data_IF_344850687399
#
_entry.id   IF_344850687399
#
_cell.length_a   1.000
_cell.length_b   1.000
_cell.length_c   1.000
_cell.angle_alpha   90.00
_cell.angle_beta   90.00
_cell.angle_gamma   90.00
#
_symmetry.space_group_name_H-M   'P 1'
#
loop_
_entity.id
_entity.type
_entity.pdbx_description
1 polymer ?
#
# COMPACT_ATOMS: atom_id res chain seq x y z
N UNK A 1 -15.86 -12.04 32.62
CA UNK A 1 -15.11 -13.02 32.61
C UNK A 1 -14.88 -13.21 31.09
N UNK A 2 -14.08 -13.11 30.59
CA UNK A 2 -13.18 -13.63 29.12
C UNK A 2 -12.51 -14.41 29.00
N UNK A 3 -12.56 -15.66 28.78
CA UNK A 3 -11.70 -16.97 28.42
C UNK A 3 -10.38 -16.28 27.54
N UNK A 4 -9.19 -16.52 28.16
CA UNK A 4 -8.03 -15.55 27.45
C UNK A 4 -8.37 -15.67 25.34
N UNK A 5 -8.90 -16.36 24.73
CA UNK A 5 -9.19 -16.22 23.14
C UNK A 5 -10.05 -15.26 22.97
N UNK A 6 -11.61 -14.78 23.40
CA UNK A 6 -12.06 -13.81 23.42
C UNK A 6 -11.53 -12.70 23.82
N UNK A 7 -10.82 -12.18 24.87
CA UNK A 7 -9.86 -11.43 24.63
C UNK A 7 -8.91 -10.81 23.65
N UNK A 8 -8.29 -12.11 23.10
CA UNK A 8 -7.59 -11.88 21.75
C UNK A 8 -7.80 -11.11 20.51
N UNK A 9 -9.04 -12.30 20.26
CA UNK A 9 -10.23 -11.60 19.18
C UNK A 9 -10.91 -10.27 19.11
N UNK A 10 -11.49 -9.81 20.63
CA UNK A 10 -11.51 -8.51 20.75
C UNK A 10 -10.40 -7.20 19.87
N UNK A 11 -9.42 -7.94 20.88
CA UNK A 11 -8.10 -7.12 20.32
C UNK A 11 -7.55 -7.05 19.25
N UNK A 12 -7.65 -8.01 18.59
CA UNK A 12 -7.33 -8.01 17.21
C UNK A 12 -8.68 -7.17 16.23
N UNK A 13 -9.96 -7.71 16.92
CA UNK A 13 -11.04 -6.68 15.91
C UNK A 13 -10.83 -4.71 16.04
N UNK A 14 -9.79 -4.99 17.32
CA UNK A 14 -9.73 -3.32 17.80
C UNK A 14 -8.52 -2.64 17.12
N UNK A 15 -7.65 -3.64 16.49
CA UNK A 15 -6.83 -3.29 15.49
C UNK A 15 -6.88 -3.24 14.03
N UNK A 16 -7.95 -4.02 13.58
CA UNK A 16 -8.19 -3.96 12.43
C UNK A 16 -8.88 -2.84 11.91
N UNK A 17 -7.56 -1.84 11.81
CA UNK A 17 -8.01 -0.64 11.42
C UNK A 17 -6.83 -0.31 9.86
N UNK A 18 -7.44 0.23 8.76
CA UNK A 18 -6.68 0.65 8.35
C UNK A 18 -6.22 1.77 8.17
N UNK A 19 -4.83 2.30 8.21
CA UNK A 19 -4.07 3.42 8.20
C UNK A 19 -3.63 3.58 6.60
N UNK A 20 -3.56 4.89 6.17
CA UNK A 20 -3.42 5.46 4.48
C UNK A 20 -2.73 6.33 4.58
N UNK A 21 -1.48 6.57 4.33
CA UNK A 21 -0.88 7.96 3.81
C UNK A 21 -0.94 8.14 2.54
N UNK A 22 -0.86 9.31 2.63
CA UNK A 22 -1.44 9.96 1.03
C UNK A 22 0.11 10.96 1.07
N UNK A 23 0.61 11.16 -0.13
CA UNK A 23 1.26 12.11 -0.51
C UNK A 23 0.90 12.70 -1.75
N UNK A 24 0.81 13.61 -2.21
CA UNK A 24 0.66 14.63 -3.33
C UNK A 24 1.53 15.17 -3.83
N UNK A 25 1.62 14.73 -5.38
CA UNK A 25 3.36 15.29 -6.42
C UNK A 25 2.60 15.91 -7.43
N UNK A 26 2.76 17.41 -7.42
CA UNK A 26 2.48 17.73 -8.90
C UNK A 26 3.74 18.31 -9.97
N UNK A 27 3.53 18.09 -11.00
CA UNK A 27 4.66 18.43 -11.81
C UNK A 27 4.31 18.72 -12.90
N UNK A 28 5.15 19.79 -13.41
CA UNK A 28 5.44 20.48 -14.53
C UNK A 28 5.15 19.57 -15.96
N UNK A 29 4.49 20.56 -16.71
CA UNK A 29 4.21 19.21 -18.45
C UNK A 29 4.41 18.21 -18.39
N UNK A 30 4.92 17.18 -18.90
CA UNK A 30 5.03 15.53 -18.93
C UNK A 30 5.38 15.01 -17.78
N UNK A 31 6.21 15.52 -16.86
CA UNK A 31 6.87 14.98 -15.72
C UNK A 31 6.11 14.31 -14.51
N UNK A 32 4.57 14.54 -14.92
CA UNK A 32 3.50 13.85 -13.83
C UNK A 32 3.18 12.35 -15.12
N UNK A 33 2.93 12.88 -15.77
CA UNK A 33 2.92 11.35 -16.74
C UNK A 33 3.79 10.40 -17.03
N UNK A 34 5.29 10.87 -17.22
CA UNK A 34 6.24 10.37 -16.72
C UNK A 34 6.85 9.20 -15.88
N UNK A 35 6.44 10.12 -14.49
CA UNK A 35 6.64 9.46 -13.12
C UNK A 35 5.53 8.69 -13.05
N UNK A 36 4.68 8.68 -13.28
CA UNK A 36 3.51 7.71 -12.89
C UNK A 36 4.13 6.27 -13.87
N UNK A 37 4.17 6.31 -15.11
CA UNK A 37 4.91 5.61 -16.10
C UNK A 37 5.89 4.79 -15.50
N UNK A 38 6.71 5.39 -14.98
CA UNK A 38 8.32 4.80 -14.44
C UNK A 38 8.04 4.37 -13.37
N UNK A 39 6.90 4.56 -12.56
CA UNK A 39 6.38 4.11 -11.01
C UNK A 39 5.71 2.41 -11.39
N UNK A 40 4.95 2.65 -12.71
CA UNK A 40 4.21 1.41 -13.21
C UNK A 40 5.46 0.36 -13.44
N UNK A 41 6.38 0.73 -14.25
CA UNK A 41 7.35 0.40 -15.03
C UNK A 41 8.44 -0.35 -13.60
N UNK A 42 8.72 0.41 -12.59
CA UNK A 42 9.73 -0.22 -11.53
C UNK A 42 8.72 -1.29 -10.92
N UNK A 43 7.57 -0.83 -10.72
CA UNK A 43 6.48 -2.03 -10.04
C UNK A 43 6.79 -3.53 -10.51
N UNK A 44 6.50 -3.41 -11.77
CA UNK A 44 6.73 -4.45 -13.07
C UNK A 44 8.21 -5.17 -12.65
N UNK A 45 9.12 -4.56 -12.74
CA UNK A 45 11.02 -4.70 -12.62
C UNK A 45 10.51 -5.51 -10.99
N UNK A 46 10.12 -4.95 -10.53
CA UNK A 46 9.90 -5.50 -9.03
C UNK A 46 9.43 -6.71 -8.37
N UNK A 47 8.13 -6.83 -9.18
CA UNK A 47 7.47 -8.14 -9.25
C UNK A 47 7.88 -9.12 -8.28
N UNK A 48 9.19 -9.82 -8.56
CA UNK A 48 9.56 -10.83 -7.94
C UNK A 48 10.48 -10.80 -6.70
N UNK A 49 10.32 -9.28 -6.20
CA UNK A 49 10.56 -9.19 -4.79
C UNK A 49 12.25 -8.49 -4.94
N UNK A 50 13.01 -8.10 -4.04
CA UNK A 50 13.88 -7.23 -3.51
C UNK A 50 14.06 -7.04 -2.39
N UNK A 51 15.56 -6.60 -1.75
CA UNK A 51 16.04 -6.39 -0.53
C UNK A 51 16.18 -4.63 -0.43
N UNK A 52 15.79 -3.84 0.28
CA UNK A 52 16.27 -2.75 0.77
C UNK A 52 16.55 -2.34 1.84
N UNK A 53 17.44 -1.17 2.32
CA UNK A 53 17.60 -1.11 3.42
C UNK A 53 17.07 0.45 3.90
N UNK A 54 16.29 0.10 5.40
CA UNK A 54 15.36 0.78 5.58
C UNK A 54 16.07 1.41 6.44
N UNK A 55 15.96 2.66 6.96
CA UNK A 55 16.64 2.91 8.38
C UNK A 55 17.75 1.93 9.17
N UNK A 56 18.89 2.14 8.14
CA UNK A 56 19.72 0.91 8.36
C UNK A 56 19.31 -0.51 8.48
N UNK A 57 18.45 -0.99 8.48
CA UNK A 57 18.34 -2.32 8.27
C UNK A 57 17.71 -2.97 7.22
N UNK A 58 18.02 -3.83 6.79
CA UNK A 58 17.60 -4.63 5.77
C UNK A 58 16.59 -5.25 5.61
N UNK A 59 15.48 -4.54 4.60
CA UNK A 59 13.73 -5.29 4.61
C UNK A 59 13.90 -5.89 3.30
N UNK A 60 13.69 -7.15 3.23
CA UNK A 60 13.29 -7.89 2.28
C UNK A 60 11.79 -7.91 1.77
N UNK A 61 11.72 -7.56 0.48
CA UNK A 61 10.21 -7.68 -0.21
C UNK A 61 10.13 -8.98 -1.58
N UNK A 62 9.58 -9.77 -0.92
CA UNK A 62 9.06 -11.32 -1.92
C UNK A 62 8.32 -10.65 -3.25
N UNK A 63 7.56 -9.82 -2.78
CA UNK A 63 6.49 -9.82 -3.81
C UNK A 63 6.08 -8.31 -4.15
N UNK A 64 5.85 -7.96 -5.06
CA UNK A 64 4.49 -7.07 -5.41
C UNK A 64 3.25 -7.57 -6.41
N UNK A 65 2.51 -7.85 -6.17
CA UNK A 65 1.08 -8.17 -6.75
C UNK A 65 -0.05 -6.78 -7.13
N UNK A 66 0.13 -7.02 -8.26
CA UNK A 66 -0.93 -6.16 -9.52
C UNK A 66 -2.46 -6.33 -8.63
N UNK A 67 -2.91 -5.17 -8.24
CA UNK A 67 -4.58 -5.08 -7.62
C UNK A 67 -5.11 -4.12 -8.54
N UNK A 68 -6.92 -4.14 -8.67
CA UNK A 68 -7.91 -3.63 -9.24
C UNK A 68 -7.82 -2.11 -7.96
N UNK A 69 -8.07 -0.96 -9.08
CA UNK A 69 -8.09 0.11 -8.39
C UNK A 69 -8.50 1.15 -9.59
N UNK A 70 -9.50 2.29 -9.33
CA UNK A 70 -9.72 2.98 -10.22
C UNK A 70 -9.81 4.41 -10.04
N UNK A 71 -10.04 5.42 -10.12
CA UNK A 71 -9.17 6.71 -9.90
C UNK A 71 -8.28 8.06 -11.00
N UNK A 72 -9.16 9.03 -10.97
CA UNK A 72 -8.12 10.23 -11.69
C UNK A 72 -7.94 9.50 -13.27
N UNK A 73 -6.82 10.40 -14.26
CA UNK A 73 -6.75 9.81 -15.29
C UNK A 73 -6.32 8.36 -15.64
N UNK A 74 -5.66 7.80 -15.04
CA UNK A 74 -4.97 7.13 -14.61
C UNK A 74 -4.91 6.32 -12.80
N UNK A 75 -4.62 5.06 -13.00
CA UNK A 75 -5.11 4.52 -11.71
C UNK A 75 -3.83 2.98 -11.58
N UNK A 76 -3.00 2.69 -10.73
CA UNK A 76 -2.60 1.53 -10.64
C UNK A 76 -2.29 0.90 -8.87
N UNK A 77 -2.62 -0.37 -8.59
CA UNK A 77 -2.69 -0.55 -7.29
C UNK A 77 -1.34 -1.75 -7.04
N UNK A 78 -0.62 -1.92 -6.02
CA UNK A 78 0.37 -3.13 -5.97
C UNK A 78 0.18 -3.67 -4.22
N UNK A 79 -0.07 -5.11 -3.86
CA UNK A 79 -0.02 -5.79 -2.87
C UNK A 79 1.91 -5.68 -2.72
N UNK A 80 2.42 -5.34 -1.75
CA UNK A 80 3.79 -5.18 -1.72
C UNK A 80 3.91 -5.85 -0.48
N UNK A 81 4.62 -7.51 -0.89
CA UNK A 81 4.58 -8.48 0.52
C UNK A 81 6.21 -8.29 0.62
N UNK A 82 6.40 -7.64 2.31
CA UNK A 82 7.56 -8.16 2.85
C UNK A 82 7.65 -9.17 3.78
N UNK A 83 8.98 -9.73 4.28
CA UNK A 83 9.16 -10.12 5.36
C UNK A 83 9.22 -9.49 6.68
N UNK A 84 8.43 -10.16 7.84
CA UNK A 84 8.43 -9.80 9.16
C UNK A 84 9.03 -11.08 9.68
N UNK A 85 9.03 -10.66 11.13
CA UNK A 85 9.80 -11.53 12.27
C UNK A 85 8.87 -12.87 12.12
N UNK A 86 9.92 -14.03 12.32
CA UNK A 86 9.46 -15.40 12.53
C UNK A 86 8.69 -16.07 11.05
N UNK A 87 9.05 -15.34 9.98
CA UNK A 87 9.04 -15.43 8.45
C UNK A 87 7.54 -15.38 7.77
N UNK A 88 7.00 -14.18 8.78
CA UNK A 88 5.92 -13.63 8.70
C UNK A 88 5.73 -12.39 7.11
N UNK A 89 4.88 -12.73 6.61
CA UNK A 89 4.54 -11.98 5.53
C UNK A 89 3.48 -10.45 5.67
N UNK A 90 3.93 -9.60 5.42
CA UNK A 90 3.85 -8.83 6.04
C UNK A 90 2.89 -7.46 4.71
N UNK A 91 1.67 -7.67 4.47
CA UNK A 91 0.98 -6.97 2.89
C UNK A 91 1.34 -5.75 3.34
N UNK A 92 1.29 -4.57 2.24
CA UNK A 92 1.22 -3.23 2.50
C UNK A 92 0.30 -2.68 0.60
N UNK A 93 -0.66 -1.76 1.21
CA UNK A 93 -1.25 -1.45 -0.06
C UNK A 93 -0.40 -0.39 -0.97
N UNK A 94 0.35 -0.12 -2.19
CA UNK A 94 0.63 0.82 -2.30
C UNK A 94 -0.16 1.59 -3.51
N UNK A 95 -0.83 2.51 -3.72
CA UNK A 95 -1.93 2.99 -4.63
C UNK A 95 -1.18 4.09 -5.30
N UNK A 96 -0.87 4.00 -6.34
CA UNK A 96 -0.56 5.41 -7.81
C UNK A 96 -1.97 6.05 -8.20
N UNK A 97 -2.38 7.00 -8.18
CA UNK A 97 -3.42 7.67 -9.50
C UNK A 97 -2.46 9.39 -9.92
N UNK A 98 -2.67 9.34 -11.43
CA UNK A 98 -2.42 10.16 -11.73
C UNK A 98 -3.73 11.28 -12.35
N UNK A 99 -4.04 12.61 -12.33
CA UNK A 99 -4.69 13.13 -12.44
C UNK A 99 -4.01 14.33 -13.26
N UNK A 100 -4.21 14.87 -14.38
CA UNK A 100 -3.27 16.05 -15.11
C UNK A 100 -2.08 15.99 -14.86
N UNK A 101 -1.33 16.59 -14.53
CA UNK A 101 0.24 17.01 -13.63
C UNK A 101 0.17 16.24 -12.25
N UNK A 102 -0.51 15.85 -11.63
CA UNK A 102 -0.27 15.42 -10.36
C UNK A 102 -0.38 14.00 -10.29
N UNK A 103 0.85 13.53 -9.29
CA UNK A 103 0.71 11.79 -8.73
C UNK A 103 0.33 11.88 -7.77
N UNK A 104 -0.54 11.43 -6.87
CA UNK A 104 -1.07 10.93 -5.85
C UNK A 104 -0.55 9.56 -5.65
N UNK A 105 0.39 9.38 -4.42
CA UNK A 105 0.76 7.93 -3.73
C UNK A 105 0.20 7.94 -2.72
N UNK A 106 -0.50 6.26 -2.56
CA UNK A 106 -1.08 6.01 -0.90
C UNK A 106 -0.27 4.89 -0.46
N UNK A 107 0.39 4.88 0.76
CA UNK A 107 0.89 4.11 1.40
C UNK A 107 0.10 3.35 2.35
N UNK A 108 -0.48 2.35 2.20
CA UNK A 108 -1.74 1.66 3.89
C UNK A 108 -1.09 0.54 4.42
N UNK A 109 -1.00 0.55 5.44
CA UNK A 109 -1.00 -0.74 6.52
C UNK A 109 -2.34 -0.71 7.61
N UNK A 110 -2.14 -2.04 7.83
CA UNK A 110 -3.43 -2.01 8.51
C UNK A 110 -2.90 -3.16 10.20
N UNK A 111 -3.34 -2.89 10.78
CA UNK A 111 -2.25 -2.54 12.28
C UNK A 111 -2.31 -4.16 13.03
N UNK A 112 -3.59 -4.81 12.53
CA UNK A 112 -3.65 -5.93 12.88
C UNK A 112 -2.43 -6.93 12.25
N UNK A 113 -2.78 -6.71 10.67
CA UNK A 113 -1.99 -7.75 9.91
C UNK A 113 -0.72 -7.30 10.32
N UNK A 114 -0.23 -6.52 10.84
CA UNK A 114 1.30 -6.14 11.17
C UNK A 114 1.63 -7.26 12.29
N UNK A 115 0.74 -7.62 13.29
CA UNK A 115 0.70 -7.62 14.67
C UNK A 115 1.14 -9.87 14.69
N UNK A 116 1.42 -10.53 13.13
CA UNK A 116 1.88 -11.54 13.15
C UNK A 116 0.63 -12.61 12.63
N UNK A 117 0.00 -12.20 12.07
CA UNK A 117 -1.24 -13.22 11.11
C UNK A 117 -0.89 -12.53 9.60
N UNK A 118 -0.76 -13.85 8.67
CA UNK A 118 -1.07 -13.38 7.53
C UNK A 118 -2.44 -12.98 6.72
N UNK A 119 -3.08 -11.81 7.53
CA UNK A 119 -4.00 -10.73 7.62
C UNK A 119 -3.85 -10.43 6.11
N UNK A 120 -5.03 -10.62 4.78
CA UNK A 120 -4.82 -9.71 4.10
C UNK A 120 -6.53 -8.76 3.99
N UNK A 121 -5.67 -7.14 3.63
CA UNK A 121 -6.77 -6.41 3.56
C UNK A 121 -6.87 -5.97 2.32
N UNK A 122 -7.90 -4.96 2.23
CA UNK A 122 -8.05 -4.45 0.85
C UNK A 122 -7.43 -3.02 0.44
N UNK A 123 -7.37 -2.95 -0.85
CA UNK A 123 -6.96 -1.42 -1.40
C UNK A 123 -7.69 -0.14 -0.78
N UNK A 124 -7.62 0.76 -0.17
CA UNK A 124 -7.81 1.33 0.66
C UNK A 124 -9.01 2.20 -0.92
N UNK A 125 -9.93 1.89 -1.57
CA UNK A 125 -10.66 2.09 -2.70
C UNK A 125 -11.54 3.68 -2.34
N UNK A 126 -11.88 3.64 -1.14
CA UNK A 126 -12.73 4.92 -0.63
C UNK A 126 -12.09 5.64 -0.61
N UNK A 127 -10.79 5.41 0.07
CA UNK A 127 -10.03 6.92 0.23
C UNK A 127 -8.77 7.89 -1.11
N UNK A 128 -8.90 6.55 -1.85
CA UNK A 128 -8.66 6.60 -3.20
C UNK A 128 -9.57 7.52 -4.35
N UNK A 129 -10.87 7.26 -3.81
CA UNK A 129 -11.70 7.67 -4.71
C UNK A 129 -12.36 9.24 -4.37
N UNK A 130 -11.94 9.54 -3.10
CA UNK A 130 -11.96 10.27 -2.56
C UNK A 130 -11.14 11.62 -3.07
N UNK A 131 -9.51 11.14 -2.73
CA UNK A 131 -8.68 11.63 -3.06
C UNK A 131 -8.62 12.02 -4.71
N UNK A 132 -9.38 11.44 -5.52
CA UNK A 132 -9.16 11.41 -6.79
C UNK A 132 -10.27 12.40 -7.45
N UNK A 133 -11.05 12.64 -6.84
CA UNK A 133 -12.33 13.54 -6.67
C UNK A 133 -11.79 15.03 -6.30
N UNK A 134 -11.14 15.33 -5.39
CA UNK A 134 -10.74 16.30 -4.73
C UNK A 134 -9.05 16.83 -5.67
N UNK A 135 -9.09 15.90 -6.74
CA UNK A 135 -8.02 16.83 -7.60
C UNK A 135 -8.48 16.88 -9.29
N UNK A 136 -10.10 16.46 -8.99
CA UNK A 136 -10.16 17.38 -10.24
C UNK A 136 -11.16 16.03 -11.36
#
# INVERSE_FOLDING_TARGET
DLTDGAAEDVLKAAFDVTSTFIALHSYEGTAGPDTFAALKKAAGECAGGFTATIAGEPQKVVSLTEEKVTGGDESAAWTVTAMGDGDDRVPTKLVALRKEGTVATFYSVNLAAMAGESMKFPVPAEVVAAQAKKLG
#
